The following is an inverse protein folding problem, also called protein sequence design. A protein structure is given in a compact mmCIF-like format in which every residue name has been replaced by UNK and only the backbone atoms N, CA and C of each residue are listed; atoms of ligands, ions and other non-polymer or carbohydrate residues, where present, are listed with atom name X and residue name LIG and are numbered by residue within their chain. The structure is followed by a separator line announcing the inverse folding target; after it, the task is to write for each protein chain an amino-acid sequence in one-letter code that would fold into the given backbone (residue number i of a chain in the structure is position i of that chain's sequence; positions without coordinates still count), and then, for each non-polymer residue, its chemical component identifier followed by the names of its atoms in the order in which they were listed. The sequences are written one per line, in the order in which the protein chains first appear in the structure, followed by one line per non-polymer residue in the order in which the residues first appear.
data_IF_825200927687
#
_entry.id   IF_825200927687
#
_cell.length_a   1.000
_cell.length_b   1.000
_cell.length_c   1.000
_cell.angle_alpha   90.00
_cell.angle_beta   90.00
_cell.angle_gamma   90.00
#
_symmetry.space_group_name_H-M   'P 1'
#
loop_
_entity.id
_entity.type
_entity.pdbx_description
1 polymer ?
#
# COMPACT_ATOMS: atom_id res chain seq x y z
N UNK A 1 12.33 -14.09 -2.48
CA UNK A 1 11.20 -13.14 -2.53
C UNK A 1 9.57 -13.91 -3.37
N UNK A 2 8.92 -13.09 -2.01
CA UNK A 2 7.23 -13.45 -2.25
C UNK A 2 6.85 -12.78 -3.12
N UNK A 3 6.55 -13.26 -4.11
CA UNK A 3 5.70 -12.72 -5.08
C UNK A 3 4.14 -12.52 -4.66
N UNK A 4 3.82 -11.46 -4.24
CA UNK A 4 1.83 -11.12 -3.98
C UNK A 4 0.99 -11.63 -5.40
N UNK A 5 0.70 -12.42 -6.01
CA UNK A 5 0.13 -11.99 -7.17
C UNK A 5 -0.92 -11.34 -7.48
N UNK A 6 -1.74 -10.56 -6.50
CA UNK A 6 -2.58 -9.49 -6.43
C UNK A 6 -1.90 -8.36 -6.94
N UNK A 7 -0.74 -7.66 -6.93
CA UNK A 7 -0.25 -6.31 -7.05
C UNK A 7 -0.25 -6.50 -8.81
N UNK A 8 -1.05 -5.10 -9.34
CA UNK A 8 -1.09 -4.88 -10.56
C UNK A 8 0.43 -3.93 -10.33
N UNK A 9 1.01 -3.74 -11.73
CA UNK A 9 2.52 -2.67 -12.07
C UNK A 9 1.04 -1.55 -12.31
N UNK A 10 1.21 -0.52 -11.78
CA UNK A 10 0.98 1.02 -11.93
C UNK A 10 2.07 1.74 -12.25
N UNK A 11 1.48 2.66 -13.28
CA UNK A 11 2.14 4.07 -13.72
C UNK A 11 1.82 5.26 -12.87
N UNK A 12 2.53 6.16 -11.66
CA UNK A 12 2.87 7.06 -11.05
C UNK A 12 3.40 8.28 -11.65
N UNK A 13 2.96 9.14 -11.38
CA UNK A 13 4.22 10.29 -11.25
C UNK A 13 4.73 10.76 -9.67
N UNK A 14 6.15 10.27 -9.61
CA UNK A 14 6.81 10.65 -8.25
C UNK A 14 6.71 12.63 -8.23
N UNK A 15 7.21 12.59 -6.94
CA UNK A 15 7.10 14.45 -6.60
C UNK A 15 7.91 15.03 -7.19
N UNK A 16 8.73 14.43 -8.23
CA UNK A 16 9.27 15.21 -9.22
C UNK A 16 8.56 15.65 -10.78
N UNK A 17 7.67 14.99 -10.87
CA UNK A 17 6.55 15.09 -11.92
C UNK A 17 7.28 13.83 -12.40
N UNK A 18 8.26 12.89 -12.37
CA UNK A 18 8.62 11.65 -13.08
C UNK A 18 8.04 10.52 -13.05
N UNK A 19 7.70 9.79 -14.43
CA UNK A 19 6.79 8.76 -14.61
C UNK A 19 7.49 7.36 -13.60
N UNK A 20 7.05 6.61 -12.46
CA UNK A 20 8.01 5.76 -12.29
C UNK A 20 6.84 4.75 -12.07
N UNK A 21 7.01 2.96 -11.56
CA UNK A 21 6.18 2.54 -11.88
C UNK A 21 5.92 1.84 -10.21
N UNK A 22 4.73 1.22 -9.27
CA UNK A 22 4.66 0.75 -8.71
C UNK A 22 3.87 -0.72 -8.67
N UNK A 23 4.01 -1.53 -8.02
CA UNK A 23 3.09 -2.44 -7.44
C UNK A 23 1.41 -2.15 -6.38
N UNK A 24 0.58 -2.11 -7.17
CA UNK A 24 -0.46 -1.40 -6.68
C UNK A 24 -1.72 -2.43 -6.53
N UNK A 25 -2.15 -2.33 -5.33
CA UNK A 25 -3.39 -3.47 -5.08
C UNK A 25 -4.50 -2.83 -4.46
N UNK A 26 -6.01 -2.79 -4.82
CA UNK A 26 -6.70 -2.15 -3.83
C UNK A 26 -8.03 -3.09 -3.67
N UNK A 27 -8.05 -3.12 -2.05
CA UNK A 27 -8.91 -4.05 -1.65
C UNK A 27 -9.92 -3.37 -0.51
N UNK A 28 -11.69 -3.32 -1.24
CA UNK A 28 -11.96 -2.23 -0.62
C UNK A 28 -12.77 -3.59 0.84
N UNK A 29 -12.97 -2.87 1.49
CA UNK A 29 -13.52 -3.45 3.03
C UNK A 29 -14.96 -2.97 3.46
N UNK A 30 -15.87 -3.55 4.55
CA UNK A 30 -17.10 -2.73 5.17
C UNK A 30 -16.52 -1.34 5.31
N UNK A 31 -15.74 -1.05 6.07
CA UNK A 31 -15.10 0.11 6.90
C UNK A 31 -13.95 0.61 6.12
N UNK A 32 -12.96 0.26 5.17
CA UNK A 32 -11.70 0.77 4.51
C UNK A 32 -11.86 0.65 2.98
N UNK A 33 -10.97 1.42 2.65
CA UNK A 33 -10.26 0.87 1.09
C UNK A 33 -9.05 1.08 1.27
N UNK A 34 -8.67 -0.18 1.39
CA UNK A 34 -7.12 -0.34 1.56
C UNK A 34 -6.43 0.18 0.23
N UNK A 35 -5.52 0.59 -0.16
CA UNK A 35 -4.82 0.83 -1.06
C UNK A 35 -3.45 0.07 -0.48
N UNK A 36 -2.81 -1.10 -1.33
CA UNK A 36 -1.66 -1.44 -0.60
C UNK A 36 -0.33 -1.30 -1.80
N UNK A 37 0.42 -0.81 -1.67
CA UNK A 37 1.84 -0.31 -2.05
C UNK A 37 2.95 -1.14 -2.22
N UNK A 38 3.90 -1.68 -3.00
CA UNK A 38 5.34 -2.06 -3.39
C UNK A 38 5.94 -1.48 -4.24
N UNK A 39 7.27 -1.30 -4.41
CA UNK A 39 8.12 -0.78 -5.07
C UNK A 39 8.74 -2.19 -5.49
N UNK A 40 8.90 -1.90 -7.04
CA UNK A 40 9.30 -3.07 -8.25
C UNK A 40 10.65 -2.69 -7.95
N UNK A 41 11.21 -3.51 -7.60
CA UNK A 41 12.63 -3.96 -7.27
C UNK A 41 13.25 -2.59 -8.01
N UNK A 42 14.49 -2.15 -7.58
CA UNK A 42 15.21 -1.36 -7.69
C UNK A 42 15.57 0.03 -7.15
N UNK A 43 14.37 0.14 -6.55
CA UNK A 43 14.00 1.46 -5.83
C UNK A 43 14.43 1.46 -4.03
N UNK A 44 15.24 2.84 -3.71
CA UNK A 44 15.65 2.70 -1.97
C UNK A 44 14.28 2.34 -1.20
N UNK A 45 14.31 1.99 -0.29
CA UNK A 45 13.44 1.57 0.91
C UNK A 45 12.70 2.75 1.30
N UNK A 46 13.34 4.06 0.81
CA UNK A 46 12.45 5.69 1.17
C UNK A 46 12.07 5.71 0.06
N UNK A 47 11.67 5.15 -1.11
CA UNK A 47 11.07 5.86 -2.50
C UNK A 47 9.58 6.25 -2.44
N UNK A 48 8.87 5.02 -1.69
CA UNK A 48 7.22 5.04 -1.36
C UNK A 48 7.20 6.31 -0.36
N UNK A 49 8.12 6.55 0.49
CA UNK A 49 7.86 7.61 1.61
C UNK A 49 8.20 8.63 1.36
N UNK A 50 9.17 9.02 0.09
CA UNK A 50 9.28 10.55 0.03
C UNK A 50 8.29 10.71 -1.18
N UNK A 51 7.57 10.19 -1.74
CA UNK A 51 6.11 10.19 -2.89
C UNK A 51 5.47 9.84 -2.05
N UNK A 52 4.92 9.63 -0.72
CA UNK A 52 3.89 8.77 0.03
C UNK A 52 2.62 9.67 -0.80
N UNK A 53 2.35 11.14 -0.18
CA UNK A 53 1.56 12.07 -0.83
C UNK A 53 1.10 12.15 -1.86
N UNK A 54 2.25 12.40 -3.54
CA UNK A 54 1.86 12.16 -4.83
C UNK A 54 1.04 10.98 -4.98
N UNK A 55 1.84 10.06 -4.56
CA UNK A 55 1.02 8.00 -4.63
C UNK A 55 -0.56 8.24 -4.27
N UNK A 56 -0.93 9.15 -2.70
CA UNK A 56 -1.82 9.07 -2.23
C UNK A 56 -2.91 10.23 -3.11
N UNK A 57 -2.64 11.06 -3.74
CA UNK A 57 -3.15 12.02 -4.75
C UNK A 57 -4.05 11.11 -5.65
N UNK A 58 -2.91 10.12 -6.36
CA UNK A 58 -3.42 10.01 -7.39
C UNK A 58 -3.94 8.28 -7.48
N UNK A 59 -3.85 7.80 -6.35
CA UNK A 59 -4.76 6.38 -6.33
C UNK A 59 -5.66 6.45 -5.71
N UNK A 60 -5.97 7.47 -4.70
CA UNK A 60 -6.97 8.12 -4.23
C UNK A 60 -8.12 8.61 -5.55
N UNK A 61 -7.83 9.31 -6.61
CA UNK A 61 -8.52 9.88 -7.62
C UNK A 61 -8.55 8.46 -8.34
N UNK A 62 -7.51 7.98 -8.72
CA UNK A 62 -7.75 6.75 -9.80
C UNK A 62 -8.90 5.85 -9.43
N UNK A 63 -8.72 5.39 -7.82
CA UNK A 63 -9.70 4.67 -7.51
C UNK A 63 -10.88 5.01 -7.04
N UNK A 64 -11.47 6.50 -7.34
CA UNK A 64 -12.20 6.94 -7.02
C UNK A 64 -12.81 7.08 -5.85
N UNK A 65 -11.83 7.32 -4.75
CA UNK A 65 -12.18 6.62 -3.23
C UNK A 65 -12.55 8.08 -2.35
N UNK A 66 -13.25 7.76 -1.23
CA UNK A 66 -13.33 8.63 -0.10
C UNK A 66 -12.06 8.67 0.39
N UNK A 67 -11.79 10.24 1.11
CA UNK A 67 -10.87 10.35 2.10
C UNK A 67 -10.70 9.63 3.56
N UNK A 68 -11.77 9.46 3.71
CA UNK A 68 -12.42 9.13 5.49
C UNK A 68 -11.72 7.65 5.69
N UNK A 69 -12.35 7.09 4.30
CA UNK A 69 -12.22 5.56 4.20
C UNK A 69 -10.67 5.02 3.94
N UNK A 70 -9.98 5.86 2.58
CA UNK A 70 -8.80 5.34 2.04
C UNK A 70 -7.47 5.24 2.94
N UNK A 71 -7.02 3.90 3.14
CA UNK A 71 -5.64 3.65 4.00
C UNK A 71 -4.73 3.08 2.85
N UNK A 72 -3.80 3.76 2.56
CA UNK A 72 -2.41 3.64 1.72
C UNK A 72 -1.51 2.59 3.00
N UNK A 73 -0.87 1.00 2.58
CA UNK A 73 0.05 0.24 3.37
C UNK A 73 0.68 0.04 1.97
N UNK A 74 2.31 0.38 3.03
CA UNK A 74 2.84 -0.37 1.82
C UNK A 74 3.98 -1.66 2.41
N UNK A 75 3.59 -2.45 1.30
CA UNK A 75 4.78 -3.57 1.56
C UNK A 75 5.98 -3.38 1.57
N UNK A 76 7.10 -3.63 1.97
CA UNK A 76 8.69 -3.64 1.72
C UNK A 76 8.81 -4.89 1.65
N UNK A 77 9.63 -5.51 0.98
CA UNK A 77 10.52 -6.56 1.28
C UNK A 77 11.65 -6.32 0.78
N UNK A 78 12.43 -6.50 1.87
CA UNK A 78 14.39 -6.67 2.18
C UNK A 78 14.48 -8.39 2.70
N UNK A 79 15.14 -8.89 1.74
CA UNK A 79 16.07 -10.05 1.71
C UNK A 79 14.92 -11.33 2.05
N UNK A 80 14.33 -11.25 3.40
CA UNK A 80 13.89 -12.14 3.65
C UNK A 80 12.89 -12.22 4.64
N UNK A 81 12.91 -10.83 5.13
CA UNK A 81 11.74 -9.81 5.54
C UNK A 81 10.88 -8.91 5.12
N UNK A 82 9.22 -9.36 4.90
CA UNK A 82 8.58 -8.53 4.88
C UNK A 82 8.28 -7.50 5.95
N UNK A 83 8.29 -6.50 5.39
CA UNK A 83 7.25 -5.28 6.26
C UNK A 83 6.35 -4.39 6.05
N UNK A 84 5.41 -4.10 6.42
CA UNK A 84 4.56 -3.23 6.57
C UNK A 84 4.10 -2.14 7.09
N UNK A 85 4.00 -0.88 6.50
CA UNK A 85 4.20 0.87 6.96
C UNK A 85 2.47 0.87 6.54
N UNK A 86 2.22 1.61 7.62
CA UNK A 86 0.71 2.34 6.99
C UNK A 86 0.99 3.80 7.09
N UNK A 87 0.44 4.62 5.72
CA UNK A 87 0.90 6.05 5.92
C UNK A 87 -0.14 6.63 6.28
N UNK A 88 -0.10 7.28 7.09
CA UNK A 88 -1.32 8.29 7.04
C UNK A 88 -1.19 9.74 6.56
N UNK A 89 -2.34 10.55 6.18
CA UNK A 89 -2.07 11.86 5.88
C UNK A 89 -3.26 12.53 6.56
N UNK A 90 -3.28 14.19 6.49
CA UNK A 90 -3.79 15.29 6.54
C UNK A 90 -4.43 15.60 5.18
N UNK A 91 -5.62 15.40 5.44
CA UNK A 91 -6.31 15.60 3.75
C UNK A 91 -6.87 17.34 4.25
N UNK A 92 -6.84 18.21 2.74
CA UNK A 92 -7.68 19.08 2.42
C UNK A 92 -8.50 19.02 0.85
N UNK A 93 -9.61 18.63 1.19
CA UNK A 93 -9.88 18.28 -0.32
C UNK A 93 -9.92 16.27 -0.21
N UNK A 94 -9.77 16.34 -1.37
CA UNK A 94 -9.00 15.41 -1.75
C UNK A 94 -7.21 14.76 -1.80
N UNK A 95 -6.47 16.38 -1.19
CA UNK A 95 -5.33 16.43 -1.06
C UNK A 95 -4.84 16.28 -0.31
N UNK A 96 -3.63 15.52 -0.16
CA UNK A 96 -2.58 15.17 0.86
C UNK A 96 -1.58 16.01 1.56
N UNK A 97 -1.45 16.95 2.52
CA UNK A 97 -0.63 17.76 3.00
C UNK A 97 0.72 17.21 3.71
N UNK A 98 0.34 16.14 4.31
CA UNK A 98 1.56 15.97 5.21
C UNK A 98 1.05 13.97 5.13
N UNK A 99 2.22 13.51 4.73
CA UNK A 99 2.20 11.69 4.62
C UNK A 99 3.58 11.56 5.83
N UNK A 100 2.86 10.78 6.99
CA UNK A 100 3.30 10.10 7.84
C UNK A 100 3.47 8.55 7.85
N UNK A 101 4.68 8.22 7.53
CA UNK A 101 4.27 6.35 7.99
C UNK A 101 4.92 6.03 9.20
N UNK A 102 4.03 4.65 9.17
CA UNK A 102 4.41 4.16 10.80
C UNK A 102 4.41 2.47 10.40
N UNK A 103 5.45 2.08 11.03
CA UNK A 103 5.38 0.63 11.00
C UNK A 103 4.78 0.21 11.65
N UNK A 104 3.87 -0.90 10.63
CA UNK A 104 3.02 -1.91 11.71
C UNK A 104 3.71 -2.92 12.59
N UNK A 105 3.58 -2.82 14.05
CA UNK A 105 4.25 -3.20 14.72
C UNK A 105 3.66 -4.87 15.32
N UNK A 106 2.49 -4.35 15.28
CA UNK A 106 1.17 -5.77 15.62
C UNK A 106 1.25 -6.77 15.27
N UNK A 107 1.47 -8.29 15.56
CA UNK A 107 1.58 -9.15 14.78
C UNK A 107 0.09 -9.89 14.22
N UNK A 108 -1.21 -9.38 15.16
CA UNK A 108 -2.44 -9.62 15.06
C UNK A 108 -2.63 -8.68 13.29
N UNK A 109 -2.50 -7.19 13.83
CA UNK A 109 -2.54 -6.23 12.78
C UNK A 109 -1.86 -6.65 11.06
N UNK A 110 -0.84 -7.20 11.85
CA UNK A 110 0.33 -7.70 10.20
C UNK A 110 -0.58 -8.97 9.35
N UNK A 111 -0.98 -9.83 10.32
CA UNK A 111 -1.69 -11.35 9.78
C UNK A 111 -2.61 -10.95 9.17
N UNK A 112 -3.39 -9.94 9.96
CA UNK A 112 -4.93 -9.62 9.26
C UNK A 112 -4.94 -8.54 7.87
N UNK A 113 -3.70 -7.76 7.51
CA UNK A 113 -3.45 -6.91 6.61
C UNK A 113 -2.67 -8.58 5.66
N UNK A 114 -2.07 -9.06 5.67
CA UNK A 114 -1.23 -10.18 5.13
C UNK A 114 -2.17 -10.93 4.27
N UNK A 115 -3.65 -11.52 5.23
CA UNK A 115 -4.44 -12.40 4.48
C UNK A 115 -5.46 -11.20 3.68
N UNK A 116 -4.91 -10.07 3.63
CA UNK A 116 -6.16 -9.47 2.21
C UNK A 116 -5.26 -9.34 1.10
N UNK A 117 -3.80 -9.75 1.20
CA UNK A 117 -2.79 -9.72 0.09
C UNK A 117 -2.90 -10.98 -0.84
N UNK A 118 -3.20 -12.19 0.22
CA UNK A 118 -3.07 -13.42 -0.34
C UNK A 118 -4.45 -14.33 0.71
N UNK A 119 -5.36 -13.97 -0.67
CA UNK A 119 -6.94 -14.75 -0.05
C UNK A 119 -6.51 -16.02 0.07
N UNK A 120 -5.80 -16.51 -0.90
CA UNK A 120 -5.65 -18.07 -1.43
C UNK A 120 -5.13 -19.05 -0.20
N UNK A 121 -4.51 -18.25 0.85
CA UNK A 121 -3.70 -18.52 1.64
C UNK A 121 -4.70 -19.05 3.18
N UNK A 122 -5.73 -18.45 3.10
CA UNK A 122 -7.82 -18.46 3.90
C UNK A 122 -7.69 -20.16 3.49
N UNK A 123 -7.66 -20.34 1.95
CA UNK A 123 -8.18 -21.85 1.69
C UNK A 123 -8.10 -23.22 2.47
N UNK A 124 -6.31 -23.07 2.32
CA UNK A 124 -5.72 -23.96 2.53
C UNK A 124 -5.48 -24.06 4.45
N UNK A 125 -5.55 -23.01 5.00
CA UNK A 125 -6.05 -23.03 6.30
C UNK A 125 -7.03 -23.94 7.20
N UNK A 126 -8.46 -23.41 6.14
CA UNK A 126 -9.32 -24.20 6.25
C UNK A 126 -9.84 -25.92 5.88
N UNK A 127 -8.59 -26.28 5.71
CA UNK A 127 -8.83 -27.32 4.90
C UNK A 127 -8.05 -28.28 5.86
N UNK A 128 -7.36 -27.93 7.05
CA UNK A 128 -6.33 -29.10 7.85
C UNK A 128 -6.78 -29.16 8.70
#
# INVERSE_FOLDING_TARGET
MHHHSCFTRLELDNRLGQKVFLGVTHIPTEMRDYVFVTALSQQASSFVGKNADHFAFQLLHRFQLDTKRFELVELRSAADEQSLWRWRFEWVGTTPLSGRGELITSPVQRQQLMRLLDPDDQLKAAAT
#
